data_IF_267686936769
#
_entry.id   IF_267686936769
#
_cell.length_a   1.000
_cell.length_b   1.000
_cell.length_c   1.000
_cell.angle_alpha   90.00
_cell.angle_beta   90.00
_cell.angle_gamma   90.00
#
_symmetry.space_group_name_H-M   'P 1'
#
loop_
_entity.id
_entity.type
_entity.pdbx_description
1 polymer ?
#
# COMPACT_ATOMS: atom_id res chain seq x y z
N UNK A 1 47.77 1.78 12.84
CA UNK A 1 47.28 1.76 13.54
C UNK A 1 45.85 2.91 13.07
N UNK A 2 44.55 2.49 13.30
CA UNK A 2 43.12 3.27 12.41
C UNK A 2 43.14 4.25 13.44
N UNK A 3 42.91 5.79 13.28
CA UNK A 3 42.56 6.78 14.51
C UNK A 3 41.42 6.23 14.79
N UNK A 4 41.04 7.26 15.87
CA UNK A 4 39.86 7.07 16.57
C UNK A 4 39.22 8.01 15.93
N UNK A 5 37.96 7.35 14.82
CA UNK A 5 36.72 8.46 14.17
C UNK A 5 36.13 8.88 15.22
N UNK A 6 36.34 10.48 14.98
CA UNK A 6 35.37 10.86 16.08
C UNK A 6 34.03 11.20 16.00
N UNK A 7 33.08 10.53 16.09
CA UNK A 7 31.55 10.07 16.47
C UNK A 7 30.80 11.12 16.25
N UNK A 8 29.54 11.83 15.50
CA UNK A 8 29.39 13.21 16.40
C UNK A 8 28.25 12.87 16.38
N UNK A 9 27.83 12.99 18.02
CA UNK A 9 27.05 12.11 18.67
C UNK A 9 25.31 12.66 18.62
N UNK A 10 25.52 13.49 18.40
CA UNK A 10 23.91 14.19 17.92
C UNK A 10 23.75 13.72 16.69
N UNK A 11 24.64 12.67 15.46
CA UNK A 11 24.21 12.57 14.03
C UNK A 11 23.39 10.70 14.70
N UNK A 12 24.32 10.49 15.80
CA UNK A 12 24.39 8.87 16.25
C UNK A 12 22.77 9.24 16.64
N UNK A 13 22.59 10.02 17.56
CA UNK A 13 21.31 9.20 18.10
C UNK A 13 20.02 10.00 17.29
N UNK A 14 20.20 11.13 16.50
CA UNK A 14 19.11 11.13 15.46
C UNK A 14 18.81 10.04 14.60
N UNK A 15 19.89 9.21 13.95
CA UNK A 15 20.11 8.11 13.58
C UNK A 15 18.98 6.69 14.50
N UNK A 16 19.29 6.47 15.55
CA UNK A 16 18.88 5.78 16.55
C UNK A 16 17.51 6.37 16.43
N UNK A 17 17.06 7.57 16.50
CA UNK A 17 15.55 7.12 16.46
C UNK A 17 14.98 6.97 15.46
N UNK A 18 15.69 7.03 14.40
CA UNK A 18 15.28 6.58 13.10
C UNK A 18 14.82 5.32 12.96
N UNK A 19 15.74 4.49 13.12
CA UNK A 19 15.81 3.08 14.06
C UNK A 19 14.82 2.29 14.63
N UNK A 20 14.73 3.16 15.75
CA UNK A 20 13.48 3.22 16.72
C UNK A 20 11.89 3.39 16.23
N UNK A 21 11.80 4.46 15.01
CA UNK A 21 10.43 4.30 14.15
C UNK A 21 10.52 3.67 13.34
N UNK A 22 11.52 3.00 12.60
CA UNK A 22 11.38 1.86 11.00
C UNK A 22 11.05 0.79 12.17
N UNK A 23 11.56 0.38 13.27
CA UNK A 23 11.07 -0.78 13.92
C UNK A 23 9.73 -0.91 14.59
N UNK A 24 9.04 0.11 14.67
CA UNK A 24 7.72 0.33 15.31
C UNK A 24 6.88 -0.17 14.41
N UNK A 25 6.13 -1.14 14.74
CA UNK A 25 4.68 -1.73 13.87
C UNK A 25 3.92 -0.57 13.72
N UNK A 26 3.57 0.59 14.28
CA UNK A 26 2.81 1.45 14.09
C UNK A 26 3.47 3.32 14.34
N UNK A 27 2.20 4.31 14.51
CA UNK A 27 2.64 5.79 14.69
C UNK A 27 3.42 5.22 16.39
N UNK A 28 4.74 5.89 16.17
CA UNK A 28 5.27 6.05 17.60
C UNK A 28 5.36 7.88 18.59
N UNK A 29 4.55 7.61 19.69
CA UNK A 29 4.69 9.08 20.26
C UNK A 29 6.02 9.53 20.77
N UNK A 30 6.74 10.54 20.85
CA UNK A 30 7.77 11.37 21.07
C UNK A 30 8.33 10.21 22.70
N UNK A 31 7.23 10.53 23.51
CA UNK A 31 7.29 10.01 24.93
C UNK A 31 8.38 8.57 24.63
N UNK A 32 7.22 7.73 23.87
CA UNK A 32 7.88 6.04 23.94
C UNK A 32 9.42 6.34 22.72
N UNK A 33 9.61 7.39 21.99
CA UNK A 33 11.36 7.28 21.21
C UNK A 33 11.77 7.48 22.08
N UNK A 34 11.42 8.72 23.13
CA UNK A 34 12.42 9.15 24.06
C UNK A 34 12.78 8.02 25.31
N UNK A 35 11.95 7.22 25.76
CA UNK A 35 12.29 6.00 26.70
C UNK A 35 13.22 4.93 25.43
N UNK A 36 12.44 4.87 24.62
CA UNK A 36 13.22 3.52 23.98
C UNK A 36 14.70 3.80 23.26
N UNK A 37 15.00 5.16 22.83
CA UNK A 37 16.30 5.73 22.81
C UNK A 37 17.32 5.98 23.64
N UNK A 38 16.15 5.94 25.53
CA UNK A 38 17.35 6.46 26.42
C UNK A 38 17.70 7.78 26.66
N UNK A 39 17.22 9.04 25.74
CA UNK A 39 17.06 10.16 25.49
C UNK A 39 16.40 11.18 26.48
N UNK A 40 16.82 12.27 27.02
CA UNK A 40 15.64 13.10 27.81
C UNK A 40 14.20 13.49 26.94
N UNK A 41 13.44 13.87 27.56
CA UNK A 41 12.30 14.25 26.50
C UNK A 41 12.26 15.24 25.62
N UNK A 42 13.08 16.23 25.96
CA UNK A 42 13.66 17.61 25.80
C UNK A 42 14.31 17.21 24.46
N UNK A 43 15.56 16.35 24.36
CA UNK A 43 15.98 16.31 23.44
C UNK A 43 15.60 15.28 22.42
N UNK A 44 14.72 14.65 22.65
CA UNK A 44 14.10 13.68 21.55
C UNK A 44 13.32 14.50 20.68
N UNK A 45 12.40 15.74 21.61
CA UNK A 45 11.37 16.33 20.58
C UNK A 45 12.80 17.38 19.73
N UNK A 46 13.43 17.33 20.37
CA UNK A 46 14.13 18.83 19.28
C UNK A 46 15.12 18.35 18.23
N UNK A 47 15.45 16.68 18.68
CA UNK A 47 15.56 15.76 17.46
C UNK A 47 14.73 15.37 16.51
N UNK A 48 13.39 14.98 17.06
CA UNK A 48 12.36 14.02 16.10
C UNK A 48 11.98 15.84 15.49
N UNK A 49 11.72 16.61 15.88
CA UNK A 49 11.13 18.58 15.04
C UNK A 49 12.23 18.42 14.05
N UNK A 50 13.43 17.99 14.23
CA UNK A 50 14.22 18.26 13.04
C UNK A 50 14.29 17.13 12.35
N UNK A 51 14.20 15.87 12.57
CA UNK A 51 14.00 15.04 11.53
C UNK A 51 12.53 15.00 10.69
N UNK A 52 11.57 16.01 11.49
CA UNK A 52 9.57 16.08 10.59
C UNK A 52 10.34 17.13 9.49
N UNK A 53 11.28 18.56 10.09
CA UNK A 53 11.59 19.09 9.15
C UNK A 53 12.18 18.85 7.84
N UNK A 54 13.00 18.00 8.54
CA UNK A 54 14.34 17.02 7.28
C UNK A 54 13.45 16.11 6.42
N UNK A 55 12.40 15.98 6.78
CA UNK A 55 11.19 14.86 5.85
C UNK A 55 11.89 13.49 5.98
N UNK A 56 12.77 13.03 7.11
CA UNK A 56 13.27 12.07 7.58
C UNK A 56 12.20 11.29 8.56
N UNK A 57 11.34 12.26 9.03
CA UNK A 57 10.07 11.37 10.01
C UNK A 57 8.72 12.35 9.47
N UNK A 58 7.00 11.87 9.63
CA UNK A 58 6.74 12.47 9.63
C UNK A 58 5.21 12.02 10.82
N UNK A 59 4.98 13.27 11.07
CA UNK A 59 4.21 13.48 11.87
C UNK A 59 2.25 12.75 11.58
N UNK A 60 1.96 12.14 12.06
CA UNK A 60 0.59 11.65 12.04
C UNK A 60 0.02 11.94 13.90
N UNK A 61 -1.07 11.21 13.75
CA UNK A 61 -2.27 12.02 14.79
C UNK A 61 -1.62 11.27 15.71
N UNK A 62 -1.09 9.65 15.95
CA UNK A 62 -0.87 9.05 16.79
C UNK A 62 0.50 9.08 17.57
N UNK A 63 1.27 9.77 16.42
CA UNK A 63 2.84 9.55 16.36
C UNK A 63 3.57 9.89 15.51
N UNK A 64 4.84 9.80 15.59
CA UNK A 64 5.45 9.61 14.08
C UNK A 64 5.82 8.19 13.47
N UNK A 65 5.80 8.86 12.54
CA UNK A 65 6.42 7.66 11.33
C UNK A 65 7.51 7.68 10.49
N UNK A 66 8.28 6.81 9.50
CA UNK A 66 9.07 7.41 9.16
C UNK A 66 8.61 8.14 7.72
N UNK A 67 9.10 9.22 7.78
CA UNK A 67 9.38 10.30 6.39
C UNK A 67 9.53 9.90 5.14
N UNK A 68 8.70 11.16 4.18
CA UNK A 68 9.21 10.38 2.50
C UNK A 68 10.76 10.31 1.95
N UNK A 69 11.59 11.12 2.78
CA UNK A 69 13.10 11.02 2.50
C UNK A 69 13.75 9.55 2.29
N UNK A 70 13.49 8.83 3.11
CA UNK A 70 14.37 7.74 3.44
C UNK A 70 14.49 6.77 2.18
N UNK A 71 12.98 6.94 1.15
CA UNK A 71 13.37 5.97 -0.41
C UNK A 71 14.38 6.73 -0.95
N UNK A 72 14.86 8.23 -1.04
CA UNK A 72 15.33 8.70 -1.94
C UNK A 72 17.01 8.93 -1.32
N UNK A 73 17.39 8.37 -0.27
CA UNK A 73 18.74 8.12 0.09
C UNK A 73 19.14 6.97 -0.68
N UNK A 74 18.32 6.21 -0.97
CA UNK A 74 18.87 4.63 -1.88
C UNK A 74 19.51 4.99 -3.58
N UNK A 75 18.84 5.67 -4.19
CA UNK A 75 19.74 6.21 -5.50
C UNK A 75 18.78 5.57 -6.29
N UNK A 76 17.35 4.82 -5.33
CA UNK A 76 16.74 4.20 -6.01
C UNK A 76 14.85 4.63 -6.21
N UNK A 77 15.19 5.85 -7.25
CA UNK A 77 14.02 6.95 -7.35
C UNK A 77 12.70 6.31 -7.38
N UNK A 78 12.67 5.07 -7.73
CA UNK A 78 11.53 4.25 -8.00
C UNK A 78 11.00 3.79 -6.60
N UNK A 79 11.27 2.41 -5.77
CA UNK A 79 10.64 2.02 -4.79
C UNK A 79 10.11 2.03 -3.45
N UNK A 80 10.98 3.20 -3.50
CA UNK A 80 10.65 3.40 -1.64
C UNK A 80 9.75 4.52 -1.20
N UNK A 81 9.75 5.87 -2.39
CA UNK A 81 8.49 7.32 -2.13
C UNK A 81 7.67 6.62 -2.90
N UNK A 82 7.27 5.00 -3.48
CA UNK A 82 6.12 4.41 -4.21
C UNK A 82 5.56 3.63 -2.74
N UNK A 83 6.55 3.03 -2.18
CA UNK A 83 6.03 1.82 -0.85
C UNK A 83 5.38 3.00 0.17
N UNK A 84 6.24 4.04 0.10
CA UNK A 84 5.98 5.01 1.36
C UNK A 84 4.30 5.49 1.33
N UNK A 85 3.80 6.32 0.29
CA UNK A 85 2.66 6.78 -0.57
C UNK A 85 1.76 5.39 -0.15
N UNK A 86 1.75 4.18 -1.27
CA UNK A 86 0.82 2.91 -0.60
C UNK A 86 0.91 2.78 0.50
N UNK A 87 1.83 2.61 1.43
CA UNK A 87 1.29 1.88 3.15
C UNK A 87 0.95 3.04 3.56
N UNK A 88 0.75 4.17 3.08
CA UNK A 88 0.13 5.08 4.25
C UNK A 88 -1.16 5.51 3.87
N UNK A 89 -1.41 4.95 2.18
CA UNK A 89 -2.58 5.21 1.83
C UNK A 89 -3.91 3.50 2.10
N UNK A 90 -2.72 2.80 1.95
CA UNK A 90 -3.27 1.51 2.42
C UNK A 90 -3.44 1.45 4.48
N UNK A 91 -2.96 1.85 5.19
CA UNK A 91 -3.02 2.48 6.60
C UNK A 91 -4.44 3.12 6.78
N UNK A 92 -4.85 4.53 6.03
CA UNK A 92 -5.95 5.00 5.91
C UNK A 92 -6.93 4.60 5.67
N UNK A 93 -6.89 3.61 4.48
CA UNK A 93 -8.35 3.12 4.18
C UNK A 93 -8.54 1.55 5.05
N UNK A 94 -7.59 1.15 5.79
CA UNK A 94 -7.88 0.36 6.81
C UNK A 94 -8.58 0.74 7.68
N UNK A 95 -8.13 1.59 8.45
CA UNK A 95 -8.44 2.26 9.41
C UNK A 95 -10.32 2.85 9.18
N UNK A 96 -10.18 3.29 8.17
CA UNK A 96 -11.64 3.98 8.05
C UNK A 96 -12.71 3.08 8.08
N UNK A 97 -12.01 1.87 7.06
CA UNK A 97 -13.32 0.82 7.10
C UNK A 97 -13.07 -0.48 7.84
N UNK A 98 -12.03 0.02 8.87
CA UNK A 98 -12.09 -1.10 10.20
C UNK A 98 -12.01 -2.72 9.69
N UNK A 99 -11.12 -2.83 8.03
CA UNK A 99 -10.49 -3.83 7.30
C UNK A 99 -9.49 -3.80 6.67
N UNK A 100 -9.08 -4.90 6.34
CA UNK A 100 -8.01 -5.49 5.53
C UNK A 100 -7.56 -4.44 4.39
N UNK A 101 -6.36 -3.72 4.14
CA UNK A 101 -6.45 -3.26 2.61
C UNK A 101 -4.93 -3.96 2.01
N UNK A 102 -5.15 -3.94 0.69
CA UNK A 102 -3.68 -4.38 -0.13
C UNK A 102 -3.92 -3.28 -1.77
N UNK A 103 -2.44 -3.36 -1.75
CA UNK A 103 -2.01 -2.69 -3.17
C UNK A 103 -1.23 -3.49 -3.78
N UNK A 104 -1.82 -3.71 -5.09
CA UNK A 104 -1.55 -5.01 -6.31
C UNK A 104 -1.26 -4.13 -7.72
N UNK A 105 -0.06 -4.18 -8.48
CA UNK A 105 0.28 -3.86 -9.39
C UNK A 105 0.69 -4.93 -10.75
N UNK A 106 0.68 -4.37 -11.46
CA UNK A 106 0.80 -5.23 -13.32
C UNK A 106 2.56 -5.07 -13.47
N UNK A 107 3.29 -5.74 -13.40
CA UNK A 107 4.78 -5.31 -14.01
C UNK A 107 5.14 -6.38 -14.41
N UNK A 108 6.38 -6.40 -15.59
CA UNK A 108 6.88 -7.35 -16.58
C UNK A 108 5.66 -8.39 -16.52
N UNK A 109 4.81 -8.37 -16.75
CA UNK A 109 3.83 -9.68 -17.44
C UNK A 109 2.84 -10.15 -15.67
N UNK A 110 3.11 -9.66 -14.75
CA UNK A 110 2.94 -9.92 -13.67
C UNK A 110 2.18 -9.51 -13.24
N UNK A 111 1.42 -10.27 -12.21
CA UNK A 111 0.84 -9.18 -11.35
C UNK A 111 1.56 -9.13 -9.60
N UNK A 112 2.00 -8.67 -9.30
CA UNK A 112 2.33 -8.70 -7.86
C UNK A 112 1.79 -7.71 -6.51
N UNK A 113 1.46 -8.32 -5.42
CA UNK A 113 1.02 -7.64 -4.40
C UNK A 113 2.35 -6.73 -3.91
N UNK A 114 2.30 -5.72 -4.03
CA UNK A 114 3.18 -4.67 -3.18
C UNK A 114 3.26 -4.31 -1.85
N UNK A 115 2.13 -4.50 -1.16
CA UNK A 115 1.66 -4.06 0.21
C UNK A 115 0.24 -4.68 0.40
N UNK A 116 0.32 -5.17 1.84
CA UNK A 116 -1.18 -4.97 2.82
C UNK A 116 -0.90 -5.02 4.25
N UNK A 117 -2.04 -4.14 4.89
CA UNK A 117 -2.44 -3.95 6.40
C UNK A 117 -2.85 -4.57 6.79
N UNK A 118 -3.01 -5.37 7.71
CA UNK A 118 -4.83 -5.52 8.61
C UNK A 118 -6.01 -4.31 8.82
N UNK A 119 -6.27 -4.83 9.33
CA UNK A 119 -7.58 -3.70 10.09
C UNK A 119 -7.34 -3.12 10.95
N UNK A 120 -6.23 -2.85 11.80
CA UNK A 120 -5.32 -2.09 12.64
C UNK A 120 -4.50 -0.94 12.18
N UNK A 121 -3.98 -1.60 10.64
CA UNK A 121 -3.35 -0.94 9.74
C UNK A 121 -1.77 -1.17 9.96
N UNK A 122 -1.68 -2.56 10.92
CA UNK A 122 -0.41 -3.46 10.51
C UNK A 122 0.00 -3.84 9.28
N UNK A 123 1.29 -3.72 8.79
CA UNK A 123 1.82 -4.68 7.97
C UNK A 123 1.96 -6.10 7.86
N UNK A 124 1.22 -6.84 7.53
CA UNK A 124 0.73 -8.42 7.27
C UNK A 124 2.16 -8.85 6.38
N UNK A 125 2.93 -9.41 7.40
CA UNK A 125 3.93 -10.07 7.04
C UNK A 125 3.49 -11.97 7.13
N UNK A 126 4.33 -12.39 5.91
CA UNK A 126 3.79 -13.88 5.31
C UNK A 126 2.47 -13.96 4.58
N UNK A 127 2.00 -12.71 3.95
CA UNK A 127 0.44 -13.21 3.22
C UNK A 127 1.35 -13.74 1.85
N UNK A 128 1.35 -15.03 1.80
CA UNK A 128 1.96 -15.45 0.72
C UNK A 128 0.96 -15.15 -1.08
N UNK A 129 1.66 -14.48 -1.70
CA UNK A 129 0.77 -14.36 -3.22
C UNK A 129 0.18 -15.18 -3.42
N UNK A 130 -0.91 -15.84 -3.07
CA UNK A 130 -2.04 -16.63 -3.64
C UNK A 130 -2.62 -16.04 -5.05
N UNK A 131 -3.47 -16.10 -6.01
CA UNK A 131 -4.04 -15.75 -6.93
C UNK A 131 -4.97 -14.42 -6.22
N UNK A 132 -4.93 -13.21 -6.56
CA UNK A 132 -5.34 -12.34 -6.67
C UNK A 132 -6.93 -12.38 -6.32
N UNK A 133 -7.25 -11.84 -5.10
CA UNK A 133 -8.60 -11.36 -5.12
C UNK A 133 -9.44 -11.38 -6.78
N UNK A 134 -10.52 -11.82 -7.22
CA UNK A 134 -11.05 -12.18 -8.21
C UNK A 134 -11.57 -10.91 -8.79
N UNK A 135 -11.91 -9.73 -7.56
CA UNK A 135 -11.87 -8.22 -7.30
C UNK A 135 -10.57 -7.57 -8.45
N UNK A 136 -9.36 -8.00 -8.00
CA UNK A 136 -8.10 -7.09 -8.04
C UNK A 136 -7.85 -7.41 -9.40
N UNK A 137 -8.30 -8.76 -9.88
CA UNK A 137 -7.44 -9.22 -10.85
C UNK A 137 -8.30 -8.87 -12.26
N UNK A 138 -9.96 -8.62 -11.74
CA UNK A 138 -10.70 -8.16 -12.92
C UNK A 138 -10.17 -6.59 -12.82
N UNK A 139 -9.89 -6.09 -11.89
CA UNK A 139 -9.76 -4.74 -12.57
C UNK A 139 -8.29 -4.52 -12.71
N UNK A 140 -7.14 -5.01 -12.44
CA UNK A 140 -5.86 -4.81 -13.28
C UNK A 140 -6.53 -5.39 -14.79
N UNK A 141 -7.11 -6.64 -15.05
CA UNK A 141 -7.06 -6.73 -16.46
C UNK A 141 -8.07 -5.63 -16.93
N UNK A 142 -8.95 -5.59 -17.02
CA UNK A 142 -9.84 -4.32 -17.63
C UNK A 142 -8.65 -3.13 -17.78
N UNK A 143 -7.73 -2.52 -17.46
CA UNK A 143 -6.52 -1.63 -17.40
C UNK A 143 -5.61 -2.38 -18.41
N UNK A 144 -5.59 -3.48 -19.03
CA UNK A 144 -4.27 -4.50 -20.08
C UNK A 144 -5.10 -3.83 -21.43
N UNK A 145 -3.75 -3.80 -22.58
CA UNK A 145 -3.82 -3.66 -23.40
C UNK A 145 -4.86 -5.32 -23.82
N UNK A 146 -4.61 -4.78 -25.03
CA UNK A 146 -5.44 -6.54 -25.77
C UNK A 146 -4.63 -7.45 -25.68
N UNK A 147 -3.32 -7.16 -26.28
CA UNK A 147 -1.94 -7.88 -26.05
C UNK A 147 -1.19 -8.23 -24.86
N UNK A 148 -1.42 -7.22 -23.95
CA UNK A 148 -0.91 -7.84 -22.10
C UNK A 148 -1.69 -8.85 -21.96
N UNK A 149 -3.03 -8.49 -22.24
CA UNK A 149 -4.12 -9.70 -21.63
C UNK A 149 -4.32 -10.90 -21.71
N UNK A 150 -3.89 -10.62 -23.74
CA UNK A 150 -3.77 -12.09 -24.18
C UNK A 150 -2.62 -13.08 -24.00
N UNK A 151 -1.16 -11.87 -23.21
CA UNK A 151 -0.22 -12.67 -23.40
C UNK A 151 -0.08 -13.17 -21.61
N UNK A 152 -0.88 -12.10 -20.28
CA UNK A 152 -1.24 -12.72 -19.52
C UNK A 152 -1.80 -14.00 -19.27
N UNK A 153 -2.96 -14.10 -20.06
CA UNK A 153 -3.75 -15.08 -19.68
C UNK A 153 -3.60 -16.36 -20.37
N UNK A 154 -2.49 -16.36 -21.50
CA UNK A 154 -1.61 -17.51 -22.17
C UNK A 154 -0.79 -18.14 -21.08
N UNK A 155 -0.30 -17.83 -20.01
CA UNK A 155 0.60 -17.74 -19.43
C UNK A 155 -0.07 -18.53 -17.67
N UNK A 156 -1.32 -17.69 -17.97
CA UNK A 156 -1.94 -18.12 -16.83
C UNK A 156 -3.41 -18.88 -16.93
N UNK A 157 -2.86 -19.92 -17.62
CA UNK A 157 -4.69 -20.69 -17.79
C UNK A 157 -5.20 -21.20 -16.86
N UNK A 158 -6.65 -20.64 -16.37
CA UNK A 158 -7.23 -20.55 -15.29
C UNK A 158 -7.39 -21.98 -14.82
N UNK A 159 -7.03 -22.44 -13.55
CA UNK A 159 -7.82 -23.58 -12.79
C UNK A 159 -9.98 -23.16 -13.60
N UNK A 160 -9.98 -24.39 -13.72
CA UNK A 160 -11.28 -24.04 -14.13
C UNK A 160 -12.23 -23.48 -12.94
N UNK A 161 -12.67 -22.40 -13.01
CA UNK A 161 -13.51 -21.51 -12.02
C UNK A 161 -14.88 -22.52 -11.39
N UNK A 162 -14.68 -22.24 -10.04
CA UNK A 162 -15.59 -23.12 -9.66
C UNK A 162 -16.72 -22.47 -10.15
N UNK A 163 -17.74 -23.64 -10.19
CA UNK A 163 -19.06 -23.43 -11.05
C UNK A 163 -20.31 -22.25 -11.06
N UNK A 164 -20.09 -21.24 -10.31
CA UNK A 164 -20.42 -20.14 -10.25
C UNK A 164 -19.99 -18.89 -10.77
N UNK A 165 -18.51 -19.19 -11.70
CA UNK A 165 -17.90 -18.36 -12.27
C UNK A 165 -18.22 -18.05 -13.87
N UNK A 166 -19.39 -18.93 -14.44
CA UNK A 166 -19.44 -18.78 -15.69
C UNK A 166 -19.86 -17.73 -16.38
N UNK A 167 -20.18 -16.42 -15.45
CA UNK A 167 -20.30 -15.38 -16.36
C UNK A 167 -18.91 -14.37 -16.10
N UNK A 168 -17.56 -14.61 -15.74
CA UNK A 168 -16.34 -14.45 -15.79
C UNK A 168 -15.68 -14.64 -17.05
N UNK A 169 -15.59 -15.24 -17.91
CA UNK A 169 -15.06 -15.96 -19.19
C UNK A 169 -15.34 -14.67 -20.20
N UNK A 170 -16.91 -14.27 -20.17
CA UNK A 170 -17.01 -13.37 -21.16
C UNK A 170 -16.35 -11.98 -21.10
N UNK A 171 -16.39 -11.58 -19.58
CA UNK A 171 -16.15 -10.07 -18.85
C UNK A 171 -14.04 -10.15 -19.22
N UNK A 172 -13.64 -11.42 -18.91
CA UNK A 172 -12.46 -11.84 -19.18
C UNK A 172 -11.67 -11.42 -21.17
N UNK A 173 -12.96 -11.92 -22.00
CA UNK A 173 -12.59 -11.59 -23.48
C UNK A 173 -13.13 -10.49 -24.13
N UNK A 174 -13.32 -9.61 -23.35
CA UNK A 174 -13.62 -8.38 -24.05
C UNK A 174 -14.73 -7.66 -23.63
N UNK A 175 -16.14 -8.23 -23.29
CA UNK A 175 -17.09 -7.53 -23.14
C UNK A 175 -17.04 -6.09 -21.17
N UNK A 176 -16.82 -5.46 -21.43
CA UNK A 176 -17.06 -4.20 -20.52
C UNK A 176 -18.53 -4.34 -20.33
N UNK A 177 -19.07 -4.37 -19.15
CA UNK A 177 -20.25 -4.41 -18.75
C UNK A 177 -20.50 -3.24 -18.53
N UNK A 178 -21.68 -2.26 -19.11
CA UNK A 178 -21.95 -0.79 -18.91
C UNK A 178 -22.21 -0.69 -17.04
N UNK A 179 -21.26 0.29 -16.51
CA UNK A 179 -22.48 0.88 -15.65
C UNK A 179 -21.22 0.09 -14.39
N UNK A 180 -20.59 -0.65 -14.23
CA UNK A 180 -20.26 -1.30 -12.72
C UNK A 180 -18.26 -1.27 -12.66
N UNK A 181 -18.22 0.24 -12.16
CA UNK A 181 -16.37 0.63 -12.06
C UNK A 181 -15.80 0.16 -10.70
N UNK A 182 -16.72 -0.70 -9.96
CA UNK A 182 -15.80 -1.64 -9.00
C UNK A 182 -16.79 -3.62 -8.72
N UNK A 183 -15.85 -3.56 -9.64
CA UNK A 183 -15.97 -5.18 -8.86
C UNK A 183 -16.40 -5.34 -7.35
N UNK A 184 -17.31 -6.26 -6.93
CA UNK A 184 -17.76 -6.72 -5.57
C UNK A 184 -17.28 -7.89 -5.61
N UNK A 185 -16.33 -8.67 -5.15
CA UNK A 185 -16.57 -10.53 -5.31
C UNK A 185 -16.10 -11.24 -3.92
N UNK A 186 -17.51 -12.05 -3.91
CA UNK A 186 -17.27 -12.67 -2.64
C UNK A 186 -16.06 -13.41 -2.25
N UNK A 187 -15.00 -13.44 -1.79
CA UNK A 187 -14.09 -14.49 -0.74
C UNK A 187 -15.18 -16.05 -0.84
N UNK A 188 -15.10 -16.76 -1.46
CA UNK A 188 -15.53 -18.21 -1.04
C UNK A 188 -15.31 -18.86 0.70
N UNK A 189 -13.63 -18.17 0.63
CA UNK A 189 -13.44 -18.84 2.35
C UNK A 189 -13.42 -17.44 3.25
N UNK A 190 -14.26 -17.10 2.91
CA UNK A 190 -14.42 -15.72 4.29
C UNK A 190 -15.76 -15.08 3.68
N UNK A 191 -16.55 -14.90 4.72
CA UNK A 191 -17.75 -13.90 4.26
C UNK A 191 -17.33 -12.82 4.69
N UNK A 192 -16.75 -12.31 3.40
CA UNK A 192 -16.11 -10.97 3.32
C UNK A 192 -16.29 -10.55 1.55
N UNK A 193 -16.20 -9.73 1.57
CA UNK A 193 -16.46 -9.01 0.11
C UNK A 193 -15.28 -8.34 -0.22
N UNK A 194 -14.29 -8.68 -1.18
CA UNK A 194 -13.63 -7.84 -2.03
C UNK A 194 -13.59 -6.63 -2.67
N UNK A 195 -13.62 -5.46 -2.63
CA UNK A 195 -13.98 -4.61 -3.83
C UNK A 195 -12.09 -3.50 -3.64
N UNK A 196 -12.55 -3.49 -5.29
CA UNK A 196 -11.42 -2.78 -5.87
C UNK A 196 -11.33 -1.49 -6.56
N UNK A 197 -10.77 -0.81 -6.67
CA UNK A 197 -10.37 0.47 -7.59
C UNK A 197 -9.09 0.53 -8.13
N UNK A 198 -9.40 0.70 -9.62
CA UNK A 198 -7.96 1.43 -10.12
C UNK A 198 -7.23 2.05 -9.47
N UNK A 199 -6.04 2.68 -9.46
CA UNK A 199 -4.88 3.58 -9.10
C UNK A 199 -4.51 3.88 -10.62
N UNK A 200 -4.63 4.93 -11.14
CA UNK A 200 -4.10 5.37 -12.35
C UNK A 200 -3.04 6.97 -12.02
N UNK A 201 -2.05 6.40 -12.48
CA UNK A 201 -1.10 7.05 -13.00
C UNK A 201 0.02 6.67 -14.05
N UNK A 202 0.92 7.71 -14.77
CA UNK A 202 1.62 7.31 -15.93
C UNK A 202 2.31 6.20 -16.02
N UNK A 203 2.11 4.62 -16.71
CA UNK A 203 3.19 3.63 -16.52
C UNK A 203 2.78 2.99 -15.44
N UNK A 204 1.91 2.99 -14.21
CA UNK A 204 1.22 2.21 -14.01
C UNK A 204 -0.18 1.30 -14.09
N UNK A 205 0.22 0.36 -13.77
CA UNK A 205 -1.06 -0.44 -13.91
C UNK A 205 -1.35 -1.41 -12.63
N UNK A 206 -2.40 -0.43 -11.77
CA UNK A 206 -2.34 -0.73 -10.27
C UNK A 206 -4.15 -1.02 -10.00
N UNK A 207 -4.10 -1.87 -8.52
CA UNK A 207 -5.27 -1.31 -7.84
C UNK A 207 -5.20 -1.38 -6.74
N UNK A 208 -5.94 -0.73 -5.72
CA UNK A 208 -6.17 -0.62 -4.13
C UNK A 208 -7.56 -1.32 -3.83
N UNK A 209 -7.20 -2.01 -3.18
CA UNK A 209 -8.72 -2.89 -2.19
C UNK A 209 -8.84 -3.19 -1.31
N UNK A 210 -9.84 -3.22 -0.97
CA UNK A 210 -10.18 -3.15 0.42
C UNK A 210 -11.26 -4.84 0.89
N UNK A 211 -10.99 -5.40 1.88
CA UNK A 211 -11.79 -6.77 2.44
C UNK A 211 -12.87 -6.07 3.68
N UNK A 212 -13.77 -5.70 3.08
CA UNK A 212 -15.21 -5.98 3.96
C UNK A 212 -16.25 -7.12 4.18
N UNK A 213 -16.54 -6.99 5.49
CA UNK A 213 -17.93 -8.29 5.99
C UNK A 213 -18.46 -7.84 5.01
N UNK A 214 -19.47 -9.33 4.14
CA UNK A 214 -20.18 -9.48 2.95
C UNK A 214 -21.44 -9.13 3.67
N UNK A 215 -21.87 -8.71 4.52
CA UNK A 215 -23.33 -8.44 5.29
C UNK A 215 -23.05 -6.99 5.58
N UNK A 216 -24.14 -6.45 5.39
CA UNK A 216 -24.88 -4.86 6.19
C UNK A 216 -23.49 -4.19 5.71
N UNK A 217 -22.67 -4.20 4.84
CA UNK A 217 -21.67 -2.72 4.19
C UNK A 217 -22.44 -2.09 2.99
N UNK A 218 -22.52 -0.69 3.30
CA UNK A 218 -22.92 -0.21 1.71
C UNK A 218 -21.67 -0.10 1.11
N UNK A 219 -21.38 -1.07 0.16
CA UNK A 219 -20.63 -1.14 -0.71
C UNK A 219 -20.14 0.36 -1.85
N UNK A 220 -21.63 0.54 -2.18
CA UNK A 220 -21.55 1.87 -2.99
C UNK A 220 -20.91 3.19 -2.25
N UNK A 221 -20.74 3.27 -0.55
CA UNK A 221 -20.30 4.11 -0.11
C UNK A 221 -18.92 3.84 -0.02
N UNK A 222 -17.92 2.51 0.23
CA UNK A 222 -16.88 2.03 0.33
C UNK A 222 -16.35 2.25 -0.95
N UNK A 223 -16.97 2.06 -1.94
CA UNK A 223 -16.26 2.39 -3.81
C UNK A 223 -15.78 3.48 -3.59
N UNK A 224 -16.91 4.52 -3.19
CA UNK A 224 -16.55 6.35 -3.39
C UNK A 224 -15.68 6.43 -2.57
N UNK A 225 -15.43 5.76 -1.12
CA UNK A 225 -14.55 6.24 -0.26
C UNK A 225 -12.93 5.91 -0.60
N UNK A 226 -12.64 4.54 -1.48
CA UNK A 226 -11.78 3.72 -1.98
C UNK A 226 -11.53 4.65 -3.18
N UNK A 227 -12.57 5.18 -4.14
CA UNK A 227 -11.99 5.71 -5.51
C UNK A 227 -11.09 7.17 -4.70
N UNK A 228 -11.79 7.94 -3.92
CA UNK A 228 -11.17 9.36 -2.81
C UNK A 228 -9.87 8.65 -3.03
N UNK A 229 -9.41 7.97 -2.16
CA UNK A 229 -8.46 7.35 -1.60
C UNK A 229 -7.26 7.37 -2.59
N UNK A 230 -7.52 6.57 -3.71
CA UNK A 230 -6.61 5.86 -4.94
C UNK A 230 -6.80 6.97 -5.53
N UNK A 231 -7.83 8.22 -6.10
CA UNK A 231 -7.30 9.38 -6.97
C UNK A 231 -6.32 9.97 -6.37
N UNK A 232 -6.39 10.57 -4.56
CA UNK A 232 -5.53 11.08 -3.98
C UNK A 232 -4.02 10.22 -4.53
N UNK A 233 -3.90 9.01 -4.18
CA UNK A 233 -2.69 8.44 -4.25
C UNK A 233 -2.27 8.21 -6.05
N UNK A 234 -3.02 8.59 -6.49
CA UNK A 234 -2.47 8.92 -8.07
C UNK A 234 -2.03 10.16 -8.53
N UNK A 235 -2.64 11.53 -7.88
CA UNK A 235 -1.89 12.31 -8.17
C UNK A 235 -0.99 12.30 -7.17
N UNK A 236 0.02 11.56 -5.92
CA UNK A 236 1.01 11.51 -5.37
C UNK A 236 1.82 11.12 -6.25
N UNK A 237 1.42 9.93 -6.56
CA UNK A 237 2.19 8.84 -7.54
C UNK A 237 2.87 9.89 -8.81
N UNK A 238 1.69 10.37 -9.87
CA UNK A 238 2.07 11.01 -11.25
C UNK A 238 2.71 12.44 -10.57
N UNK A 239 3.14 13.12 -9.63
CA UNK A 239 3.44 13.88 -9.27
C UNK A 239 5.08 13.69 -9.00
N UNK A 240 5.47 12.62 -8.77
CA UNK A 240 6.69 11.84 -8.79
C UNK A 240 6.99 11.76 -9.84
N UNK A 241 8.02 11.68 -10.77
CA UNK A 241 8.69 11.14 -11.88
C UNK A 241 9.10 9.88 -11.93
N UNK A 242 8.03 8.83 -12.20
CA UNK A 242 8.47 7.36 -12.77
C UNK A 242 9.44 7.01 -13.49
N UNK A 243 10.74 7.75 -13.12
CA UNK A 243 11.64 7.10 -13.99
C UNK A 243 12.86 5.70 -13.44
#
# INVERSE_FOLDING_TARGET
>A
LPQPQTLISSVQRALKLVDIVADAAGPLPVKAIARASGLSLGTAYNLTRTLVHEGYLAAEPDGLVLGARFPSLRGDDGPGVFTAFVRQTLRRVAREHASPAQFTRYQAGEVHLVDSVDAAGAPRVGFRAGAPPAAVGRQILAQLSREQRSDYLSRHPSEPPPAHSAGNRRVLRGQRPPGTDAPVSPDPDRLAACIAVPVRAPGLIAVLAVSVPGDGVDAGAVVRRLRVAADILSCQLGASPLT
#
